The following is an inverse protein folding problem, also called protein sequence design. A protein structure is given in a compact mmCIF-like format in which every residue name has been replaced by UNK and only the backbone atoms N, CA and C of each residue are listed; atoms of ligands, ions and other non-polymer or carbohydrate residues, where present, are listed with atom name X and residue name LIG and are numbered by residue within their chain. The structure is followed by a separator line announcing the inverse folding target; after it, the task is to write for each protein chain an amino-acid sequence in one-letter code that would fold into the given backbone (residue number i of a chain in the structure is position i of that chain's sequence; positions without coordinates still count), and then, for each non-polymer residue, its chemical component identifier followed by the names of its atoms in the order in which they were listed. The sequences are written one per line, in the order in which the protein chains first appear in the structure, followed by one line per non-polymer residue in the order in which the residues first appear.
data_IF_812322027762
#
_entry.id   IF_812322027762
#
_cell.length_a   1.000
_cell.length_b   1.000
_cell.length_c   1.000
_cell.angle_alpha   90.00
_cell.angle_beta   90.00
_cell.angle_gamma   90.00
#
_symmetry.space_group_name_H-M   'P 1'
#
loop_
_entity.id
_entity.type
_entity.pdbx_description
1 polymer ?
#
# COMPACT_ATOMS: atom_id res chain seq x y z
N UNK A 1 -37.14 -38.79 67.81
CA UNK A 1 -36.53 -37.56 67.21
C UNK A 1 -35.34 -36.84 67.14
N UNK A 2 -35.17 -36.88 65.99
CA UNK A 2 -33.53 -36.41 65.38
C UNK A 2 -33.60 -35.42 64.26
N UNK A 3 -33.16 -34.50 65.08
CA UNK A 3 -33.73 -33.33 64.23
C UNK A 3 -32.13 -32.90 63.15
N UNK A 4 -32.59 -32.51 61.90
CA UNK A 4 -31.71 -32.66 60.65
C UNK A 4 -31.64 -30.97 60.52
N UNK A 5 -30.28 -30.33 61.63
CA UNK A 5 -29.77 -28.64 60.80
C UNK A 5 -29.02 -28.87 59.51
N UNK A 6 -30.37 -28.25 58.48
CA UNK A 6 -29.37 -27.41 57.17
C UNK A 6 -28.33 -26.26 57.29
N UNK A 7 -27.34 -25.98 57.04
CA UNK A 7 -26.67 -25.01 57.02
C UNK A 7 -26.80 -24.29 55.70
N UNK A 8 -27.28 -23.34 55.66
CA UNK A 8 -26.86 -22.78 54.39
C UNK A 8 -25.47 -21.54 54.09
N UNK A 9 -25.23 -21.81 53.06
CA UNK A 9 -23.54 -20.85 52.47
C UNK A 9 -24.13 -19.99 51.91
N UNK A 10 -23.96 -19.32 52.29
CA UNK A 10 -23.89 -17.56 51.53
C UNK A 10 -22.50 -17.68 50.86
N UNK A 11 -23.27 -17.15 49.70
CA UNK A 11 -22.09 -16.47 48.26
C UNK A 11 -22.08 -15.70 48.13
N UNK A 12 -20.81 -14.77 48.66
CA UNK A 12 -20.78 -13.39 48.26
C UNK A 12 -20.83 -13.40 47.07
N UNK A 13 -21.47 -12.50 46.07
CA UNK A 13 -21.05 -12.08 45.08
C UNK A 13 -19.82 -10.84 44.69
N UNK A 14 -18.71 -10.90 44.14
CA UNK A 14 -18.00 -9.75 43.86
C UNK A 14 -18.62 -8.98 42.59
N UNK A 15 -19.14 -8.08 42.70
CA UNK A 15 -19.28 -6.89 42.08
C UNK A 15 -18.33 -6.54 41.02
N UNK A 16 -17.48 -7.20 39.84
CA UNK A 16 -16.69 -6.58 38.87
C UNK A 16 -16.84 -4.95 38.83
N UNK A 17 -16.34 -4.13 38.83
CA UNK A 17 -16.43 -2.95 38.10
C UNK A 17 -16.23 -2.92 36.92
N UNK A 18 -16.40 -2.22 35.59
CA UNK A 18 -16.58 -1.86 34.54
C UNK A 18 -14.95 -1.78 34.65
N UNK A 19 -14.76 -2.60 33.33
CA UNK A 19 -12.81 -3.04 32.50
C UNK A 19 -12.91 -1.46 32.00
N UNK A 20 -12.51 -0.73 32.01
CA UNK A 20 -11.67 0.65 31.69
C UNK A 20 -11.03 0.14 30.34
N UNK A 21 -11.97 0.22 28.85
CA UNK A 21 -11.74 0.49 27.74
C UNK A 21 -9.66 0.72 27.78
N UNK A 22 -9.05 -0.07 26.93
CA UNK A 22 -7.91 0.55 26.66
C UNK A 22 -7.93 1.87 26.35
N UNK A 23 -6.72 2.62 26.29
CA UNK A 23 -6.60 3.92 26.25
C UNK A 23 -6.23 3.93 24.61
N UNK A 24 -6.66 4.93 23.93
CA UNK A 24 -6.68 4.79 22.83
C UNK A 24 -5.01 4.90 22.10
N UNK A 25 -4.33 4.35 21.32
CA UNK A 25 -2.98 4.11 20.94
C UNK A 25 -2.72 4.68 18.91
N UNK A 26 -2.26 5.22 18.33
CA UNK A 26 -1.99 5.47 17.17
C UNK A 26 -1.96 4.02 16.29
N UNK A 27 -2.41 3.85 15.14
CA UNK A 27 -2.85 2.86 14.90
C UNK A 27 -1.66 2.96 13.09
N UNK A 28 -1.34 1.88 12.76
CA UNK A 28 -0.48 1.86 11.46
C UNK A 28 -1.60 1.22 10.36
N UNK A 29 -2.41 1.63 9.68
CA UNK A 29 -3.19 0.89 8.93
C UNK A 29 -2.66 -0.23 8.05
N UNK A 30 -1.46 0.01 7.65
CA UNK A 30 -0.70 -1.15 6.87
C UNK A 30 -0.78 -2.12 7.43
N UNK A 31 -0.81 -2.01 9.01
CA UNK A 31 -0.52 -3.46 10.56
C UNK A 31 -1.94 -4.12 10.81
N UNK A 32 -2.99 -3.49 10.15
CA UNK A 32 -4.31 -3.93 11.23
C UNK A 32 -5.53 -4.14 10.28
N UNK A 33 -6.29 -4.73 10.31
CA UNK A 33 -7.41 -5.45 9.66
C UNK A 33 -8.00 -4.00 9.51
N UNK A 34 -9.05 -4.17 7.76
CA UNK A 34 -9.62 -3.27 7.80
C UNK A 34 -11.20 -2.68 8.66
N UNK A 35 -11.46 -4.06 9.39
CA UNK A 35 -12.37 -3.40 10.90
C UNK A 35 -12.12 -3.03 11.58
N UNK A 36 -10.67 -2.96 12.05
CA UNK A 36 -9.49 -2.27 13.25
C UNK A 36 -9.76 -0.78 12.20
N UNK A 37 -9.19 -0.81 10.99
CA UNK A 37 -9.28 0.68 10.26
C UNK A 37 -10.55 1.24 10.64
N UNK A 38 -11.81 0.69 10.13
CA UNK A 38 -13.02 1.56 10.32
C UNK A 38 -13.23 2.06 11.42
N UNK A 39 -13.17 1.23 12.60
CA UNK A 39 -12.92 1.95 13.92
C UNK A 39 -11.97 3.21 14.61
N UNK A 40 -10.76 3.49 13.51
CA UNK A 40 -9.97 3.97 14.01
C UNK A 40 -10.28 5.44 13.08
N UNK A 41 -10.55 5.09 11.81
CA UNK A 41 -10.90 5.92 10.85
C UNK A 41 -12.06 7.08 11.02
N UNK A 42 -12.35 7.94 11.67
CA UNK A 42 -13.33 8.75 12.85
C UNK A 42 -13.47 9.85 11.85
N UNK A 43 -14.59 10.92 11.85
CA UNK A 43 -14.23 12.30 11.29
C UNK A 43 -13.09 13.00 12.38
N UNK A 44 -13.15 12.80 13.71
CA UNK A 44 -11.78 13.26 14.04
C UNK A 44 -10.65 12.91 14.10
N UNK A 45 -10.22 12.24 13.56
CA UNK A 45 -9.23 11.24 13.56
C UNK A 45 -8.29 12.00 12.29
N UNK A 46 -6.76 12.30 12.64
CA UNK A 46 -6.12 12.53 11.97
C UNK A 46 -5.09 11.65 11.10
N UNK A 47 -4.90 11.55 10.34
CA UNK A 47 -4.52 10.74 9.62
C UNK A 47 -3.16 11.00 9.09
N UNK A 48 -2.05 10.59 9.46
CA UNK A 48 -0.72 10.46 9.14
C UNK A 48 0.00 9.77 7.90
N UNK A 49 0.29 10.75 6.98
CA UNK A 49 0.83 10.21 5.13
C UNK A 49 2.28 10.38 5.72
N UNK A 50 3.34 9.50 5.88
CA UNK A 50 4.57 9.06 5.67
C UNK A 50 5.02 9.80 4.22
N UNK A 51 6.31 10.65 4.02
CA UNK A 51 6.29 11.33 2.42
C UNK A 51 8.06 11.13 2.18
N UNK A 52 8.48 10.23 2.62
CA UNK A 52 10.12 9.88 1.97
C UNK A 52 10.07 9.28 0.57
N UNK A 53 10.84 9.61 0.04
CA UNK A 53 11.20 9.06 -1.49
C UNK A 53 12.08 7.88 -1.14
N UNK A 54 11.37 7.25 -1.62
CA UNK A 54 12.46 5.69 -2.00
C UNK A 54 13.56 5.78 -2.55
N UNK A 55 14.04 6.27 -3.50
CA UNK A 55 15.22 6.46 -3.81
C UNK A 55 15.50 7.73 -5.16
N UNK A 56 16.17 8.74 -3.61
CA UNK A 56 16.60 10.16 -4.21
C UNK A 56 18.38 10.21 -4.28
N UNK A 57 19.14 10.77 -4.74
CA UNK A 57 20.46 10.87 -4.98
C UNK A 57 21.07 11.76 -3.34
N UNK A 58 21.67 11.52 -2.34
CA UNK A 58 22.20 11.94 -1.84
C UNK A 58 23.81 11.44 -1.45
N UNK A 59 24.34 12.46 -2.34
CA UNK A 59 25.50 12.44 -2.29
C UNK A 59 26.19 11.03 -2.18
N UNK A 60 27.45 10.49 -2.09
CA UNK A 60 28.30 9.53 -2.22
C UNK A 60 28.60 8.69 -0.77
N UNK A 61 27.88 9.32 0.33
CA UNK A 61 27.94 8.64 1.32
C UNK A 61 26.73 8.26 2.13
N UNK A 62 25.81 8.77 1.90
CA UNK A 62 24.38 8.26 1.73
C UNK A 62 23.54 7.20 0.79
N UNK A 63 22.61 6.41 1.59
CA UNK A 63 22.21 5.68 0.42
C UNK A 63 21.22 6.42 -0.31
N UNK A 64 20.68 5.86 -1.77
CA UNK A 64 19.28 6.73 -1.95
C UNK A 64 17.67 6.54 -1.24
N UNK A 65 18.08 5.50 -0.54
CA UNK A 65 16.62 5.66 0.77
C UNK A 65 16.93 6.29 1.47
N UNK A 66 17.72 7.05 1.71
CA UNK A 66 17.34 8.48 2.90
C UNK A 66 16.10 8.73 3.28
N UNK A 67 15.47 9.39 2.20
CA UNK A 67 14.78 10.13 2.67
C UNK A 67 13.50 9.09 3.53
N UNK A 68 13.11 8.15 3.13
CA UNK A 68 12.40 6.88 3.31
C UNK A 68 12.65 6.18 4.63
N UNK A 69 14.12 6.33 4.52
CA UNK A 69 14.50 5.76 6.11
C UNK A 69 14.00 7.12 7.56
N UNK A 70 14.46 7.82 7.37
CA UNK A 70 13.92 9.15 7.81
C UNK A 70 12.59 9.52 8.05
N UNK A 71 11.83 9.10 7.39
CA UNK A 71 10.14 9.21 7.29
C UNK A 71 9.77 8.35 7.82
N UNK A 72 10.33 7.15 7.86
CA UNK A 72 10.09 6.04 8.74
C UNK A 72 10.10 6.05 9.93
N UNK A 73 11.40 6.46 10.39
CA UNK A 73 11.74 7.16 11.77
C UNK A 73 10.95 7.80 12.35
N UNK A 74 10.42 9.12 11.71
CA UNK A 74 10.32 10.28 12.50
C UNK A 74 8.82 9.89 12.93
N UNK A 75 8.13 9.12 11.73
CA UNK A 75 6.57 8.13 11.85
C UNK A 75 6.30 7.52 13.23
N UNK A 76 7.30 6.62 13.53
CA UNK A 76 7.29 5.58 14.64
C UNK A 76 7.71 6.64 16.04
N UNK A 77 8.60 7.76 15.71
CA UNK A 77 8.63 8.37 17.12
C UNK A 77 7.26 9.32 17.27
N UNK A 78 6.43 10.01 16.11
CA UNK A 78 5.51 10.62 16.65
C UNK A 78 4.43 9.93 16.89
N UNK A 79 4.19 8.24 16.43
CA UNK A 79 2.88 7.31 17.06
C UNK A 79 3.66 6.95 18.61
N UNK A 80 4.96 7.53 18.84
CA UNK A 80 5.15 7.16 20.23
C UNK A 80 4.49 8.44 21.25
N UNK A 81 4.18 9.38 20.33
CA UNK A 81 3.34 10.90 21.34
C UNK A 81 2.55 11.57 21.08
N UNK A 82 1.73 11.18 20.02
CA UNK A 82 0.13 11.70 19.91
C UNK A 82 -0.28 10.57 19.46
N UNK A 83 -1.72 10.65 18.95
CA UNK A 83 -2.71 9.35 18.47
C UNK A 83 -3.13 10.07 16.83
N UNK A 84 -2.55 9.08 15.90
CA UNK A 84 -2.71 9.60 14.57
C UNK A 84 -2.84 7.95 13.85
N UNK A 85 -4.15 7.87 12.79
CA UNK A 85 -3.79 7.11 11.58
C UNK A 85 -3.00 6.89 11.16
N UNK A 86 -1.99 5.79 10.92
CA UNK A 86 -0.94 6.18 10.09
C UNK A 86 -1.30 5.21 8.58
N UNK A 87 -1.33 5.94 7.61
CA UNK A 87 -1.22 5.60 6.26
C UNK A 87 -0.29 4.91 5.98
N UNK A 88 -0.19 4.03 4.64
CA UNK A 88 1.40 3.20 3.89
C UNK A 88 1.86 4.76 3.28
N UNK A 89 3.38 4.53 3.43
CA UNK A 89 4.20 6.02 2.77
C UNK A 89 3.85 5.86 1.61
N UNK A 90 4.33 7.36 1.30
CA UNK A 90 4.28 7.86 -0.42
C UNK A 90 5.79 7.56 -0.69
N UNK A 91 6.17 6.37 -1.45
CA UNK A 91 7.41 5.93 -1.80
C UNK A 91 7.86 6.94 -2.89
N UNK A 92 7.59 7.28 -3.95
CA UNK A 92 7.94 8.74 -4.97
C UNK A 92 6.83 9.93 -4.96
N UNK A 93 7.45 11.00 -5.22
CA UNK A 93 6.76 12.30 -5.37
C UNK A 93 7.99 13.15 -6.10
N UNK A 94 7.70 14.56 -6.58
CA UNK A 94 8.03 15.66 -7.08
C UNK A 94 9.76 15.75 -6.15
N UNK A 95 10.42 15.45 -7.27
CA UNK A 95 11.77 15.29 -6.78
C UNK A 95 12.82 15.99 -7.98
N UNK A 96 12.58 17.37 -8.63
CA UNK A 96 13.28 17.57 -9.84
C UNK A 96 14.72 18.01 -9.28
N UNK A 97 14.49 18.13 -8.49
CA UNK A 97 16.11 18.88 -7.94
C UNK A 97 17.57 17.72 -8.20
N UNK A 98 17.26 16.51 -8.42
CA UNK A 98 18.53 15.78 -8.81
C UNK A 98 18.23 14.84 -9.98
N UNK A 99 17.39 14.93 -10.78
CA UNK A 99 17.31 14.39 -12.05
C UNK A 99 18.41 13.88 -12.97
N UNK A 100 19.87 14.77 -12.95
CA UNK A 100 21.04 14.11 -13.14
C UNK A 100 21.60 12.67 -12.79
N UNK A 101 21.40 12.35 -11.69
CA UNK A 101 21.47 11.14 -10.82
C UNK A 101 21.29 9.92 -11.31
N UNK A 102 22.27 9.09 -11.31
CA UNK A 102 21.46 7.50 -11.13
C UNK A 102 20.95 7.12 -10.52
N UNK A 103 19.60 6.74 -10.33
CA UNK A 103 18.32 6.10 -9.71
C UNK A 103 17.89 6.92 -8.68
N UNK A 104 17.79 8.05 -8.63
CA UNK A 104 17.03 9.08 -9.16
C UNK A 104 15.43 8.84 -9.70
N UNK A 105 14.09 8.47 -8.74
CA UNK A 105 13.10 8.36 -9.14
C UNK A 105 12.24 9.63 -8.61
N UNK A 106 11.73 10.48 -9.85
CA UNK A 106 10.93 11.37 -9.80
C UNK A 106 9.63 11.51 -9.91
N UNK A 107 8.35 11.88 -9.72
CA UNK A 107 7.04 12.65 -10.44
C UNK A 107 6.82 13.44 -11.10
N UNK A 108 6.50 13.63 -11.70
CA UNK A 108 5.71 14.57 -12.25
C UNK A 108 4.51 15.91 -11.26
N UNK A 109 5.10 16.78 -11.24
CA UNK A 109 4.02 17.68 -9.65
C UNK A 109 2.86 17.66 -10.11
N UNK A 110 2.30 17.28 -11.49
CA UNK A 110 0.93 16.75 -11.53
C UNK A 110 0.37 15.56 -11.11
N UNK A 111 0.99 14.78 -10.96
CA UNK A 111 1.25 13.02 -10.60
C UNK A 111 1.42 13.24 -8.90
N UNK A 112 2.21 13.75 -8.85
CA UNK A 112 2.71 14.11 -7.28
C UNK A 112 1.20 14.42 -6.30
N UNK A 113 1.20 15.75 -6.79
CA UNK A 113 -0.16 16.08 -6.45
C UNK A 113 -1.54 14.91 -6.36
N UNK A 114 -1.91 14.58 -7.73
CA UNK A 114 -2.89 13.23 -7.75
C UNK A 114 -2.93 12.40 -7.01
N UNK A 115 -1.42 12.02 -6.37
CA UNK A 115 -1.24 10.83 -5.36
C UNK A 115 -1.70 11.26 -4.03
N UNK A 116 -1.27 12.09 -3.99
CA UNK A 116 -1.27 12.80 -2.49
C UNK A 116 -2.69 12.87 -2.42
N UNK A 117 -3.43 13.52 -3.24
CA UNK A 117 -5.06 14.04 -3.32
C UNK A 117 -5.39 12.63 -3.56
N UNK A 118 -5.79 11.49 -4.27
CA UNK A 118 -5.82 10.25 -4.02
C UNK A 118 -6.14 9.43 -3.18
N UNK A 119 -4.81 9.45 -2.61
CA UNK A 119 -4.83 8.67 -1.20
C UNK A 119 -5.45 9.38 -0.16
N UNK A 120 -5.24 10.59 -0.17
CA UNK A 120 -6.49 11.31 0.90
C UNK A 120 -7.56 10.85 0.76
N UNK A 121 -8.13 11.48 -0.34
CA UNK A 121 -9.96 11.97 -0.75
C UNK A 121 -10.37 10.18 -0.34
N UNK A 122 -9.66 9.14 -0.51
CA UNK A 122 -9.75 7.81 -0.50
C UNK A 122 -9.97 7.01 0.79
N UNK A 123 -9.40 7.95 1.87
CA UNK A 123 -9.38 7.93 3.22
C UNK A 123 -10.04 8.31 3.71
N UNK A 124 -10.52 9.55 3.46
CA UNK A 124 -11.58 10.34 3.60
C UNK A 124 -13.15 9.34 3.53
N UNK A 125 -13.04 9.12 2.41
CA UNK A 125 -14.88 8.36 2.41
C UNK A 125 -15.18 8.10 3.90
N UNK A 126 -14.26 7.17 4.82
CA UNK A 126 -14.28 6.73 5.78
C UNK A 126 -14.50 7.41 7.10
N UNK A 127 -14.51 8.32 6.75
CA UNK A 127 -14.84 9.64 7.89
C UNK A 127 -13.47 10.55 8.00
N UNK A 128 -12.53 10.76 7.95
CA UNK A 128 -11.45 11.73 8.40
C UNK A 128 -11.53 13.05 7.37
N UNK A 129 -11.44 13.89 8.00
CA UNK A 129 -11.23 15.19 7.15
C UNK A 129 -9.67 15.83 7.86
N UNK A 130 -9.13 15.49 8.29
CA UNK A 130 -7.58 15.78 8.52
C UNK A 130 -6.75 15.41 8.70
N UNK A 131 -5.77 15.26 7.18
CA UNK A 131 -4.55 14.94 7.08
C UNK A 131 -3.31 15.77 7.46
N UNK A 132 -2.39 15.20 7.95
CA UNK A 132 -0.48 15.35 7.93
C UNK A 132 0.33 14.76 7.48
N UNK A 133 0.79 15.02 5.99
CA UNK A 133 1.92 14.61 5.18
C UNK A 133 3.07 15.20 6.07
N UNK A 134 4.04 14.07 6.55
CA UNK A 134 5.11 13.94 6.85
C UNK A 134 5.99 14.16 6.31
N UNK A 135 6.44 15.00 5.79
CA UNK A 135 7.53 15.30 4.98
C UNK A 135 8.48 15.27 5.36
N UNK A 136 9.71 14.43 4.13
CA UNK A 136 11.20 14.44 4.48
C UNK A 136 12.00 15.14 3.67
N UNK A 137 11.17 15.22 2.37
CA UNK A 137 11.95 16.54 1.07
C UNK A 137 11.67 17.61 1.26
N UNK A 138 12.60 18.36 0.30
CA UNK A 138 12.31 19.95 0.38
C UNK A 138 11.31 20.08 -0.66
N UNK A 139 11.71 19.89 -1.76
CA UNK A 139 11.07 19.95 -3.60
C UNK A 139 9.59 19.16 -3.56
N UNK A 140 9.72 18.51 -2.88
CA UNK A 140 8.14 17.72 -2.58
C UNK A 140 6.78 18.81 -2.02
N UNK A 141 7.05 19.79 -1.54
CA UNK A 141 6.54 20.75 -1.01
C UNK A 141 5.75 21.17 -1.81
N UNK A 142 6.57 21.63 -3.64
CA UNK A 142 5.18 22.34 -4.38
C UNK A 142 4.13 21.34 -4.88
N UNK A 143 4.17 20.24 -4.59
CA UNK A 143 3.22 18.77 -5.46
C UNK A 143 2.49 18.86 -3.60
N UNK A 144 2.55 19.27 -1.97
CA UNK A 144 2.28 19.55 -1.19
C UNK A 144 1.11 20.31 -1.19
N UNK A 145 1.54 21.30 -1.81
CA UNK A 145 1.02 23.23 -1.60
C UNK A 145 -0.11 22.92 -2.36
N UNK A 146 -0.19 22.12 -3.66
CA UNK A 146 -1.03 22.21 -4.51
C UNK A 146 -1.74 21.16 -4.40
N UNK A 147 -1.74 19.86 -3.61
CA UNK A 147 -2.94 19.06 -3.20
C UNK A 147 -3.19 19.49 -2.09
N UNK A 148 -3.08 19.99 -1.03
CA UNK A 148 -3.76 21.37 0.19
C UNK A 148 -5.23 22.06 -0.68
N UNK A 149 -4.15 22.85 -1.40
CA UNK A 149 -6.02 23.71 -2.54
C UNK A 149 -6.67 22.86 -3.03
N UNK A 150 -6.27 21.75 -3.69
CA UNK A 150 -7.55 20.36 -4.11
C UNK A 150 -8.18 19.51 -3.29
N UNK A 151 -7.53 20.01 -2.28
CA UNK A 151 -8.62 18.74 -1.08
C UNK A 151 -9.61 19.41 -0.18
N UNK A 152 -8.95 21.11 0.04
CA UNK A 152 -9.72 21.61 0.89
C UNK A 152 -11.17 22.81 0.26
N UNK A 153 -11.29 22.06 -1.29
CA UNK A 153 -12.91 22.20 -1.84
C UNK A 153 -13.56 21.31 -1.57
N UNK A 154 -12.95 19.40 -1.48
CA UNK A 154 -13.51 18.37 -0.67
C UNK A 154 -14.25 18.62 0.78
N UNK A 155 -14.09 19.90 1.72
CA UNK A 155 -14.13 20.11 3.02
C UNK A 155 -12.83 18.72 3.65
N UNK A 156 -11.29 18.71 2.96
CA UNK A 156 -10.69 17.97 3.71
C UNK A 156 -9.49 18.73 3.64
N UNK A 157 -9.27 19.07 4.95
CA UNK A 157 -8.09 19.83 6.10
C UNK A 157 -6.55 19.26 5.70
N UNK A 158 -5.44 19.62 4.94
CA UNK A 158 -4.16 19.22 4.91
C UNK A 158 -3.54 19.71 5.27
N UNK A 159 -2.67 19.35 6.09
CA UNK A 159 -0.87 20.16 6.58
C UNK A 159 -0.15 19.27 6.49
N UNK A 160 1.26 19.98 6.07
CA UNK A 160 2.45 18.46 6.27
C UNK A 160 3.82 19.65 6.90
N UNK A 161 4.63 18.46 7.03
CA UNK A 161 6.41 19.34 7.52
C UNK A 161 6.94 20.54 6.49
N UNK A 162 7.15 21.75 6.49
CA UNK A 162 7.66 22.16 5.64
C UNK A 162 9.43 22.03 6.20
N UNK A 163 9.73 21.04 5.90
CA UNK A 163 11.13 20.25 6.19
C UNK A 163 12.07 21.66 6.16
N UNK A 164 12.10 22.49 4.63
CA UNK A 164 13.23 23.38 4.80
C UNK A 164 13.34 24.47 6.00
N UNK A 165 11.45 25.10 6.04
CA UNK A 165 11.76 26.08 6.73
C UNK A 165 11.88 25.31 8.37
N UNK A 166 11.50 24.05 9.09
CA UNK A 166 11.79 23.66 10.30
C UNK A 166 13.51 23.11 10.14
N UNK A 167 14.31 22.34 9.37
CA UNK A 167 15.31 22.61 9.54
C UNK A 167 16.34 23.80 9.74
N UNK A 168 16.20 24.74 8.69
CA UNK A 168 16.66 26.36 9.14
C UNK A 168 16.71 26.28 10.47
N UNK A 169 15.73 26.58 11.15
CA UNK A 169 15.63 26.72 12.62
C UNK A 169 16.14 25.77 13.43
N UNK A 170 16.04 24.80 13.40
CA UNK A 170 16.37 23.37 14.09
C UNK A 170 18.13 23.52 14.30
N UNK A 171 18.35 24.03 12.92
CA UNK A 171 19.80 23.27 12.79
C UNK A 171 20.96 24.38 12.91
N UNK A 172 20.10 25.84 12.92
CA UNK A 172 21.05 27.66 13.45
C UNK A 172 21.42 27.38 14.32
N UNK A 173 21.60 26.74 15.28
CA UNK A 173 22.40 26.44 16.54
C UNK A 173 24.00 25.61 16.49
N UNK A 174 23.28 24.30 15.57
CA UNK A 174 24.27 23.75 15.48
C UNK A 174 25.23 23.55 14.01
N UNK A 175 24.66 24.14 13.25
CA UNK A 175 25.68 23.74 11.61
C UNK A 175 26.44 25.30 11.53
N UNK A 176 27.45 24.58 10.85
CA UNK A 176 28.70 25.32 10.89
C UNK A 176 29.06 25.66 9.51
N UNK A 177 28.47 24.84 8.77
CA UNK A 177 28.82 25.17 7.40
C UNK A 177 28.17 26.66 6.56
N UNK A 178 28.79 27.02 5.42
CA UNK A 178 28.60 28.29 5.44
C UNK A 178 27.45 28.45 4.38
N UNK A 179 26.77 27.43 3.64
CA UNK A 179 25.44 26.86 3.11
C UNK A 179 25.50 25.27 2.49
N UNK A 180 24.19 25.11 1.94
CA UNK A 180 24.13 23.79 1.31
C UNK A 180 22.54 23.66 2.18
N UNK A 181 22.23 22.55 2.01
CA UNK A 181 20.93 21.94 1.96
C UNK A 181 20.38 20.88 1.60
N UNK A 182 21.35 19.94 1.16
CA UNK A 182 21.37 18.65 0.33
C UNK A 182 22.68 17.71 0.87
N UNK A 183 22.21 16.65 0.52
CA UNK A 183 23.73 15.43 1.34
C UNK A 183 24.49 16.57 2.14
N UNK A 184 24.18 17.28 3.05
CA UNK A 184 24.96 18.73 3.70
C UNK A 184 25.10 17.90 5.08
N UNK A 185 26.32 19.10 6.24
CA UNK A 185 26.30 18.51 7.30
C UNK A 185 24.96 18.52 8.03
N UNK A 186 23.61 18.82 7.86
CA UNK A 186 22.36 18.87 8.78
C UNK A 186 21.84 17.29 8.30
N UNK A 187 21.96 16.75 7.15
CA UNK A 187 20.95 15.76 6.83
C UNK A 187 21.80 14.79 7.21
N UNK A 188 23.24 14.81 6.99
CA UNK A 188 24.43 13.88 7.35
C UNK A 188 23.82 13.45 8.82
N UNK A 189 24.58 14.81 9.56
CA UNK A 189 23.80 14.39 10.84
C UNK A 189 22.78 13.88 11.34
N UNK A 190 21.70 14.04 10.62
CA UNK A 190 20.38 13.40 10.94
C UNK A 190 20.45 11.85 10.77
N UNK A 191 20.83 11.55 9.60
CA UNK A 191 21.38 9.87 9.03
C UNK A 191 22.36 9.45 10.19
N UNK A 192 23.40 10.24 10.63
CA UNK A 192 24.41 9.99 11.81
C UNK A 192 23.32 9.24 13.12
N UNK A 193 22.22 9.77 13.54
CA UNK A 193 21.53 9.61 14.53
C UNK A 193 20.71 8.58 14.40
N UNK A 194 19.62 8.78 13.19
CA UNK A 194 18.70 7.86 13.04
C UNK A 194 19.17 6.58 12.47
N UNK A 195 20.41 5.97 11.38
CA UNK A 195 20.74 4.79 10.72
C UNK A 195 21.56 4.89 10.64
N UNK A 196 23.34 5.44 11.90
CA UNK A 196 24.84 5.17 11.29
C UNK A 196 25.39 4.39 10.18
N UNK A 197 24.55 3.05 10.19
CA UNK A 197 24.83 2.25 9.50
C UNK A 197 24.17 2.34 8.19
N UNK A 198 23.58 3.73 8.02
CA UNK A 198 23.58 3.26 6.28
C UNK A 198 24.17 4.43 6.25
N UNK A 199 25.48 5.43 7.07
CA UNK A 199 26.57 6.54 6.61
C UNK A 199 27.76 6.12 6.22
N UNK A 200 28.00 6.18 5.62
CA UNK A 200 29.84 6.28 4.90
C UNK A 200 30.44 7.19 4.79
N UNK A 201 30.77 7.58 6.09
CA UNK A 201 31.86 9.04 6.14
C UNK A 201 33.20 9.13 5.70
N UNK A 202 33.54 7.60 4.81
CA UNK A 202 35.10 7.59 4.34
C UNK A 202 34.67 8.42 3.04
N UNK A 203 33.19 8.30 2.47
CA UNK A 203 32.91 8.82 0.95
C UNK A 203 32.63 10.86 1.65
N UNK A 204 32.28 10.93 2.66
CA UNK A 204 31.65 12.07 2.68
C UNK A 204 32.44 13.86 2.26
N UNK A 205 32.55 14.25 1.50
CA UNK A 205 33.27 15.29 1.19
C UNK A 205 32.34 16.80 0.78
N UNK A 206 33.00 17.65 1.31
CA UNK A 206 32.20 18.81 0.57
C UNK A 206 32.39 19.13 -0.90
N UNK A 207 31.11 20.00 -1.01
CA UNK A 207 31.22 20.42 -2.84
C UNK A 207 30.04 21.04 -2.25
N UNK A 208 30.88 22.72 -2.98
CA UNK A 208 29.22 23.71 -2.25
C UNK A 208 29.58 24.53 -3.80
N UNK A 209 28.29 24.93 -4.11
CA UNK A 209 28.48 26.39 -5.72
C UNK A 209 27.71 27.26 -4.89
N UNK A 210 27.61 28.27 -5.10
CA UNK A 210 27.10 29.36 -4.96
C UNK A 210 25.25 29.03 -5.28
N UNK A 211 24.48 29.20 -4.21
CA UNK A 211 22.97 29.05 -4.58
C UNK A 211 22.33 29.36 -5.86
N UNK A 212 21.17 28.98 -6.78
CA UNK A 212 20.75 29.47 -7.76
C UNK A 212 18.78 29.66 -7.50
N UNK A 213 18.40 30.32 -8.02
CA UNK A 213 17.30 30.62 -7.83
C UNK A 213 16.51 29.26 -7.48
N UNK A 214 16.50 28.31 -8.41
CA UNK A 214 15.97 26.74 -7.96
C UNK A 214 16.60 26.00 -7.30
N UNK A 215 16.48 25.02 -6.50
CA UNK A 215 17.35 23.86 -5.84
C UNK A 215 16.91 22.93 -7.02
N UNK A 216 17.93 22.88 -7.57
CA UNK A 216 18.46 22.37 -8.87
C UNK A 216 19.62 21.58 -8.94
N UNK A 217 20.45 20.72 -8.28
CA UNK A 217 21.83 20.32 -8.75
C UNK A 217 22.27 19.79 -10.53
N UNK A 218 23.21 19.84 -11.01
CA UNK A 218 24.15 19.26 -11.68
C UNK A 218 25.28 19.50 -12.29
N UNK A 219 25.85 18.43 -12.30
CA UNK A 219 26.67 17.66 -12.99
C UNK A 219 27.50 18.34 -14.07
N UNK A 220 26.89 19.22 -14.85
CA UNK A 220 27.70 20.06 -16.07
C UNK A 220 27.46 21.54 -15.29
N UNK A 221 28.46 22.31 -15.20
CA UNK A 221 29.22 23.24 -14.63
C UNK A 221 28.63 24.65 -15.33
N UNK A 222 28.31 24.49 -16.72
CA UNK A 222 27.42 25.05 -17.75
C UNK A 222 25.71 25.40 -17.72
N UNK A 223 25.73 24.07 -16.98
CA UNK A 223 23.96 23.96 -16.94
C UNK A 223 23.86 25.14 -16.16
N UNK A 224 22.21 25.75 -16.26
CA UNK A 224 21.59 26.34 -15.44
C UNK A 224 21.48 25.64 -14.21
N UNK A 225 21.47 25.73 -13.21
CA UNK A 225 21.57 25.15 -11.48
C UNK A 225 22.24 25.41 -10.44
N UNK A 226 22.51 24.51 -9.42
CA UNK A 226 23.55 24.49 -8.93
C UNK A 226 24.39 23.31 -8.95
N UNK A 227 25.78 23.75 -9.32
CA UNK A 227 26.73 22.57 -10.13
C UNK A 227 27.15 21.97 -8.69
N UNK A 228 27.03 20.70 -8.79
CA UNK A 228 27.36 19.42 -7.74
C UNK A 228 28.04 18.75 -8.68
N UNK A 229 29.61 18.09 -8.53
CA UNK A 229 29.85 16.72 -9.34
C UNK A 229 29.62 15.88 -8.67
N UNK A 230 29.67 16.22 -7.54
CA UNK A 230 29.13 14.96 -6.14
C UNK A 230 27.64 14.48 -5.95
N UNK A 231 27.04 15.24 -5.94
CA UNK A 231 25.52 15.34 -5.42
C UNK A 231 25.12 15.91 -4.30
N UNK A 232 26.72 16.51 -3.68
CA UNK A 232 26.24 17.18 -2.24
C UNK A 232 26.26 18.61 -2.54
N UNK A 233 25.11 19.16 -2.02
CA UNK A 233 25.37 20.81 -1.80
C UNK A 233 25.76 21.19 -0.17
N UNK A 234 26.78 21.13 -0.21
CA UNK A 234 27.21 21.47 1.36
C UNK A 234 28.61 21.03 2.21
N UNK A 235 28.13 20.94 3.34
CA UNK A 235 29.49 20.16 4.04
C UNK A 235 29.24 18.86 5.25
N UNK A 236 29.07 18.29 4.62
CA UNK A 236 29.13 16.31 5.05
C UNK A 236 29.88 16.05 6.26
N UNK A 237 31.31 16.66 5.85
CA UNK A 237 32.38 16.09 6.47
C UNK A 237 32.10 16.79 8.33
N UNK A 238 31.50 17.97 8.29
CA UNK A 238 31.23 18.71 10.11
C UNK A 238 30.05 17.77 10.32
N UNK A 239 29.11 16.46 9.89
CA UNK A 239 28.44 16.01 11.13
C UNK A 239 28.55 15.40 11.47
N UNK A 240 27.67 15.22 12.54
CA UNK A 240 27.64 14.70 13.73
C UNK A 240 26.89 13.97 14.11
N UNK A 241 26.36 12.87 15.17
CA UNK A 241 24.83 12.12 15.73
C UNK A 241 24.92 13.25 16.97
N UNK A 242 25.41 13.62 17.45
CA UNK A 242 25.14 14.50 18.41
C UNK A 242 24.17 15.88 17.47
N UNK A 243 24.53 16.87 17.02
CA UNK A 243 23.97 17.28 15.90
C UNK A 243 22.46 17.12 15.27
N UNK A 244 22.31 15.77 15.09
CA UNK A 244 21.74 15.16 14.17
C UNK A 244 20.19 14.87 15.13
N UNK A 245 20.85 14.25 16.52
CA UNK A 245 20.13 14.16 17.55
C UNK A 245 19.20 15.44 18.11
N UNK A 246 19.73 16.68 18.24
CA UNK A 246 18.96 17.98 18.22
C UNK A 246 17.70 18.27 16.82
N UNK A 247 18.75 17.98 15.76
CA UNK A 247 17.61 18.37 15.15
C UNK A 247 16.24 17.63 14.76
N UNK A 248 16.71 16.06 14.77
CA UNK A 248 15.51 15.14 14.67
C UNK A 248 14.54 14.83 15.79
N UNK A 249 15.04 15.38 16.97
CA UNK A 249 14.09 15.42 18.18
C UNK A 249 13.43 16.98 18.23
N UNK A 250 13.55 18.13 17.77
CA UNK A 250 13.28 18.83 17.24
C UNK A 250 12.32 19.07 16.06
N UNK A 251 12.18 18.17 15.11
CA UNK A 251 11.74 17.77 14.12
C UNK A 251 10.33 17.15 14.97
N UNK A 252 10.59 16.01 15.40
CA UNK A 252 9.71 15.01 16.52
C UNK A 252 8.14 16.02 16.75
N UNK A 253 8.95 17.19 17.40
CA UNK A 253 8.44 17.78 18.76
C UNK A 253 7.37 18.89 17.59
N UNK A 254 7.75 19.45 16.65
CA UNK A 254 7.78 20.09 15.82
C UNK A 254 6.51 19.58 15.12
N UNK A 255 6.51 18.34 14.37
CA UNK A 255 5.73 17.45 13.90
C UNK A 255 4.18 16.94 14.71
N UNK A 256 4.48 17.20 15.93
CA UNK A 256 3.31 16.52 17.18
C UNK A 256 3.14 18.09 17.27
N UNK A 257 3.22 18.86 17.06
CA UNK A 257 2.91 20.26 17.39
C UNK A 257 1.88 20.60 16.30
N UNK A 258 2.23 20.20 15.38
CA UNK A 258 1.67 20.73 14.31
C UNK A 258 0.07 19.45 13.98
N UNK A 259 0.69 18.62 14.04
CA UNK A 259 -0.37 17.39 14.25
C UNK A 259 -1.41 17.81 15.21
N UNK A 260 -1.37 18.43 16.33
CA UNK A 260 -2.33 19.15 17.76
C UNK A 260 -2.68 20.12 17.16
N UNK A 261 -2.03 20.63 16.58
CA UNK A 261 -2.94 22.09 16.13
C UNK A 261 -3.97 21.89 14.70
N UNK A 262 -3.37 20.68 13.98
CA UNK A 262 -4.24 20.51 13.08
C UNK A 262 -6.01 19.72 13.43
N UNK A 263 -5.51 19.00 14.45
CA UNK A 263 -6.38 18.42 15.71
C UNK A 263 -8.11 19.18 15.55
N UNK A 264 -7.06 20.46 16.08
CA UNK A 264 -7.67 21.84 16.83
C UNK A 264 -8.98 22.40 15.87
N UNK A 265 -7.55 22.74 14.41
CA UNK A 265 -8.34 22.65 13.55
C UNK A 265 -9.69 22.80 12.77
N UNK A 266 -10.67 23.39 12.46
CA UNK A 266 -11.79 23.27 11.84
C UNK A 266 -11.84 22.92 10.55
N UNK A 267 -11.81 22.05 9.84
CA UNK A 267 -11.78 21.77 8.47
C UNK A 267 -13.02 22.60 7.43
N UNK A 268 -12.36 22.72 6.24
CA UNK A 268 -13.20 23.99 5.74
C UNK A 268 -14.52 23.34 5.19
N UNK A 269 -15.61 24.05 5.02
CA UNK A 269 -16.82 23.85 4.38
C UNK A 269 -16.76 23.05 3.29
N UNK A 270 -17.34 21.91 2.62
CA UNK A 270 -17.17 21.58 1.42
C UNK A 270 -17.48 22.51 0.57
N UNK A 271 -17.02 23.29 -0.33
CA UNK A 271 -17.56 23.97 -1.26
C UNK A 271 -19.19 23.49 -1.78
N UNK A 272 -20.01 24.11 -2.54
CA UNK A 272 -21.18 23.89 -3.11
C UNK A 272 -21.10 23.14 -4.36
N UNK A 273 -20.74 22.46 -4.66
CA UNK A 273 -20.20 21.51 -5.85
C UNK A 273 -21.72 21.03 -5.92
N UNK A 274 -22.02 21.06 -7.24
CA UNK A 274 -23.10 19.99 -7.98
C UNK A 274 -22.53 18.59 -7.20
N UNK A 275 -23.35 17.53 -7.39
CA UNK A 275 -22.72 16.13 -6.89
C UNK A 275 -22.30 15.65 -8.06
N UNK A 276 -20.98 16.26 -8.35
CA UNK A 276 -20.03 16.25 -10.09
C UNK A 276 -18.77 16.26 -9.57
N UNK A 277 -18.63 15.34 -8.55
CA UNK A 277 -17.09 14.72 -8.30
C UNK A 277 -16.59 14.29 -9.46
N UNK A 278 -15.10 14.57 -10.61
CA UNK A 278 -14.88 14.52 -11.46
C UNK A 278 -14.00 13.17 -11.32
N UNK A 279 -14.80 11.82 -11.76
CA UNK A 279 -13.54 10.86 -11.65
C UNK A 279 -12.23 10.77 -12.79
N UNK A 280 -11.17 10.49 -12.47
CA UNK A 280 -10.13 10.78 -13.13
C UNK A 280 -10.66 11.11 -14.69
N UNK A 281 -10.21 12.10 -15.36
CA UNK A 281 -9.59 12.13 -16.93
C UNK A 281 -7.92 12.06 -16.86
N UNK A 282 -7.60 11.27 -17.61
CA UNK A 282 -6.30 11.60 -18.42
C UNK A 282 -6.27 12.11 -19.69
N UNK A 283 -6.17 13.67 -19.55
CA UNK A 283 -5.53 14.88 -20.80
C UNK A 283 -4.97 13.92 -21.81
N UNK A 284 -5.53 13.96 -22.99
CA UNK A 284 -4.61 14.28 -24.46
C UNK A 284 -3.95 13.09 -25.10
N UNK A 285 -4.15 11.83 -25.75
CA UNK A 285 -3.06 11.43 -26.70
C UNK A 285 -4.59 11.94 -27.99
N UNK A 286 -3.89 12.71 -28.94
CA UNK A 286 -5.09 13.05 -30.05
C UNK A 286 -6.20 12.09 -30.40
N UNK A 287 -7.48 12.33 -30.67
CA UNK A 287 -8.19 11.57 -31.65
C UNK A 287 -9.46 10.59 -30.54
N UNK A 288 -10.52 11.46 -30.46
CA UNK A 288 -11.46 10.68 -29.38
C UNK A 288 -11.78 8.96 -30.23
N UNK A 289 -12.25 8.18 -29.13
CA UNK A 289 -12.92 7.36 -28.77
C UNK A 289 -13.67 7.28 -27.40
N UNK A 290 -15.06 7.34 -27.81
CA UNK A 290 -15.77 7.10 -26.18
C UNK A 290 -16.00 5.85 -25.54
N UNK A 291 -15.35 5.51 -24.85
CA UNK A 291 -15.68 4.11 -24.22
C UNK A 291 -16.41 4.00 -22.71
N UNK A 292 -17.66 3.29 -22.78
CA UNK A 292 -18.47 3.23 -22.26
C UNK A 292 -18.16 1.83 -21.56
N UNK A 293 -17.93 2.27 -20.00
CA UNK A 293 -17.12 0.97 -19.41
C UNK A 293 -17.97 0.23 -18.10
N UNK A 294 -18.48 -0.89 -18.09
CA UNK A 294 -18.66 -1.77 -17.10
C UNK A 294 -19.13 -3.07 -17.59
N UNK A 295 -19.29 -3.95 -17.13
CA UNK A 295 -20.11 -5.35 -17.53
C UNK A 295 -21.08 -4.91 -17.05
N UNK A 296 -21.86 -5.69 -17.92
CA UNK A 296 -23.59 -5.32 -17.70
C UNK A 296 -24.00 -6.46 -16.30
N UNK A 297 -24.99 -6.60 -15.77
CA UNK A 297 -25.67 -7.66 -15.21
C UNK A 297 -25.60 -8.87 -15.26
N UNK A 298 -25.53 -9.60 -16.51
CA UNK A 298 -25.80 -10.47 -17.39
C UNK A 298 -24.02 -10.65 -17.67
N UNK A 299 -23.37 -10.16 -17.86
CA UNK A 299 -21.86 -10.51 -17.73
C UNK A 299 -20.95 -10.97 -16.89
N UNK A 300 -22.04 -10.49 -15.30
CA UNK A 300 -21.55 -10.78 -13.90
C UNK A 300 -22.07 -12.42 -13.60
N UNK A 301 -23.65 -12.54 -14.15
CA UNK A 301 -24.02 -13.85 -14.82
C UNK A 301 -23.52 -15.00 -15.09
N UNK A 302 -22.73 -14.32 -16.45
CA UNK A 302 -22.26 -15.39 -17.35
C UNK A 302 -20.84 -15.55 -16.64
N UNK A 303 -20.14 -15.22 -16.74
CA UNK A 303 -18.69 -14.69 -15.58
C UNK A 303 -18.85 -15.92 -14.19
N UNK A 304 -19.81 -15.67 -13.51
CA UNK A 304 -20.02 -16.98 -12.22
C UNK A 304 -20.44 -17.88 -12.99
N UNK A 305 -21.22 -18.11 -14.32
CA UNK A 305 -21.60 -19.64 -14.64
C UNK A 305 -20.37 -20.62 -14.75
N UNK A 306 -19.08 -19.46 -15.35
CA UNK A 306 -18.10 -20.51 -15.90
C UNK A 306 -17.60 -21.26 -14.80
N UNK A 307 -17.76 -21.11 -13.31
CA UNK A 307 -17.02 -21.99 -12.08
C UNK A 307 -18.53 -23.22 -11.94
N UNK A 308 -19.70 -23.18 -12.37
CA UNK A 308 -20.36 -23.86 -12.40
C UNK A 308 -20.08 -24.73 -13.84
N UNK A 309 -20.22 -24.35 -14.76
CA UNK A 309 -19.86 -24.97 -16.27
C UNK A 309 -18.98 -25.66 -15.98
N UNK A 310 -17.54 -25.66 -15.28
CA UNK A 310 -16.36 -25.86 -14.51
C UNK A 310 -16.56 -27.29 -14.16
N UNK A 311 -17.09 -27.35 -13.07
CA UNK A 311 -17.25 -28.33 -12.51
C UNK A 311 -18.28 -29.30 -12.87
N UNK A 312 -19.15 -28.86 -13.87
CA UNK A 312 -20.17 -29.69 -14.51
C UNK A 312 -19.40 -30.69 -15.82
N UNK A 313 -18.49 -30.22 -16.27
CA UNK A 313 -17.49 -30.77 -17.58
C UNK A 313 -16.61 -31.33 -17.09
N UNK A 314 -15.86 -31.16 -15.92
CA UNK A 314 -15.06 -32.50 -15.27
C UNK A 314 -16.04 -33.14 -14.21
N UNK A 315 -17.32 -33.18 -13.90
CA UNK A 315 -18.06 -34.22 -13.25
C UNK A 315 -18.05 -35.25 -14.46
N UNK A 316 -18.26 -34.96 -15.78
CA UNK A 316 -18.68 -35.26 -16.73
C UNK A 316 -17.51 -36.10 -17.57
N UNK A 317 -16.13 -35.53 -16.98
CA UNK A 317 -15.21 -36.01 -17.78
C UNK A 317 -14.81 -35.43 -19.29
N UNK A 318 -15.67 -33.88 -19.49
CA UNK A 318 -15.97 -33.87 -21.05
C UNK A 318 -14.58 -33.08 -21.09
N UNK A 319 -13.62 -33.39 -21.36
CA UNK A 319 -12.02 -32.25 -21.64
C UNK A 319 -12.26 -31.18 -22.58
N UNK A 320 -13.33 -31.68 -24.04
CA UNK A 320 -13.31 -30.94 -24.78
C UNK A 320 -14.65 -29.40 -24.47
N UNK A 321 -15.44 -29.78 -23.65
CA UNK A 321 -16.18 -28.74 -23.36
C UNK A 321 -15.47 -28.12 -22.07
N UNK A 322 -14.83 -28.64 -20.95
CA UNK A 322 -13.80 -28.02 -19.85
C UNK A 322 -12.81 -27.04 -20.68
N UNK A 323 -12.21 -27.35 -21.53
CA UNK A 323 -11.26 -26.34 -22.11
C UNK A 323 -11.67 -25.38 -22.70
N UNK A 324 -13.05 -25.92 -23.60
CA UNK A 324 -13.78 -24.68 -24.39
C UNK A 324 -14.20 -23.79 -23.48
N UNK A 325 -14.04 -23.68 -21.73
CA UNK A 325 -14.02 -22.25 -21.20
C UNK A 325 -12.61 -21.17 -21.51
N UNK A 326 -11.76 -21.84 -21.73
CA UNK A 326 -10.55 -20.88 -22.07
C UNK A 326 -10.40 -19.97 -23.44
N UNK A 327 -9.68 -19.59 -23.69
CA UNK A 327 -10.07 -18.14 -25.06
C UNK A 327 -8.92 -19.41 -25.78
N UNK A 328 -8.76 -19.50 -27.13
CA UNK A 328 -7.46 -19.92 -27.96
C UNK A 328 -5.78 -20.06 -27.15
N UNK A 329 -5.33 -19.05 -26.72
CA UNK A 329 -3.99 -18.60 -26.14
C UNK A 329 -4.46 -18.75 -24.66
N UNK A 330 -5.24 -19.08 -23.97
CA UNK A 330 -5.52 -19.10 -22.90
C UNK A 330 -5.01 -20.33 -21.91
N UNK A 331 -4.60 -19.85 -20.89
CA UNK A 331 -3.04 -20.90 -20.16
C UNK A 331 -3.96 -21.54 -18.37
N UNK A 332 -3.08 -21.80 -17.88
CA UNK A 332 -3.29 -22.80 -16.54
C UNK A 332 -1.70 -21.93 -15.96
N UNK A 333 -1.13 -21.74 -15.24
CA UNK A 333 0.36 -21.15 -14.34
C UNK A 333 -0.62 -22.09 -12.80
N UNK A 334 0.40 -23.36 -12.43
CA UNK A 334 0.07 -24.26 -11.40
C UNK A 334 1.23 -23.98 -10.35
N UNK A 335 0.78 -24.21 -9.00
CA UNK A 335 1.51 -23.59 -7.82
C UNK A 335 3.38 -24.04 -8.25
N UNK A 336 3.51 -24.89 -8.80
CA UNK A 336 4.86 -25.40 -9.02
C UNK A 336 5.43 -24.61 -10.08
N UNK A 337 4.86 -23.10 -10.87
CA UNK A 337 5.28 -22.64 -11.56
C UNK A 337 5.23 -23.48 -13.32
N UNK A 338 4.72 -24.75 -13.23
CA UNK A 338 4.20 -25.24 -14.65
C UNK A 338 3.09 -24.79 -15.21
N UNK A 339 3.26 -24.55 -16.28
CA UNK A 339 2.32 -23.92 -17.26
C UNK A 339 1.80 -24.79 -18.59
N UNK A 340 0.32 -24.87 -18.48
CA UNK A 340 -0.51 -25.47 -19.62
C UNK A 340 -0.80 -23.91 -20.41
N UNK A 341 0.30 -24.23 -21.53
CA UNK A 341 -0.08 -22.70 -22.38
C UNK A 341 -0.99 -23.71 -23.67
N UNK A 342 -1.89 -22.63 -23.67
CA UNK A 342 -3.08 -22.49 -24.62
C UNK A 342 -4.69 -23.90 -24.55
N UNK A 343 -5.50 -23.41 -25.00
CA UNK A 343 -6.77 -24.18 -24.98
C UNK A 343 -6.61 -25.63 -25.47
N UNK A 344 -5.59 -25.80 -26.24
CA UNK A 344 -5.38 -27.30 -27.22
C UNK A 344 -4.27 -28.07 -26.22
N UNK A 345 -3.82 -27.21 -25.53
CA UNK A 345 -2.92 -28.11 -24.12
C UNK A 345 -3.73 -28.36 -23.25
N UNK A 346 -4.64 -27.86 -22.55
CA UNK A 346 -5.35 -27.82 -21.31
C UNK A 346 -6.28 -29.05 -21.92
N UNK A 347 -6.77 -28.61 -23.15
CA UNK A 347 -7.55 -29.95 -23.81
C UNK A 347 -6.99 -31.33 -23.84
N UNK A 348 -5.79 -31.74 -23.96
CA UNK A 348 -4.93 -32.70 -24.63
C UNK A 348 -4.50 -33.38 -22.90
N UNK A 349 -3.90 -32.78 -21.93
CA UNK A 349 -4.13 -32.94 -20.63
C UNK A 349 -5.00 -33.39 -19.88
N UNK A 350 -6.30 -33.01 -19.70
CA UNK A 350 -7.29 -33.09 -19.51
C UNK A 350 -8.01 -34.37 -19.96
N UNK A 351 -7.65 -34.73 -20.94
CA UNK A 351 -7.84 -36.10 -21.58
C UNK A 351 -7.59 -36.86 -21.30
N UNK A 352 -5.67 -36.88 -21.27
CA UNK A 352 -5.04 -37.76 -20.57
C UNK A 352 -5.33 -37.70 -19.16
N UNK A 353 -5.39 -37.27 -18.38
CA UNK A 353 -6.05 -37.06 -16.57
C UNK A 353 -7.24 -37.80 -16.29
N UNK A 354 -8.12 -37.38 -17.49
CA UNK A 354 -9.82 -38.34 -17.46
C UNK A 354 -9.41 -39.89 -17.66
N UNK A 355 -8.65 -40.72 -18.59
CA UNK A 355 -8.05 -41.58 -18.56
C UNK A 355 -7.41 -42.38 -17.59
N UNK A 356 -6.91 -41.56 -16.43
CA UNK A 356 -6.30 -42.21 -15.54
C UNK A 356 -7.12 -42.69 -14.26
N UNK A 357 -6.86 -43.80 -13.80
CA UNK A 357 -8.06 -44.74 -12.71
C UNK A 357 -8.45 -43.83 -11.62
N UNK A 358 -6.68 -42.97 -11.26
CA UNK A 358 -7.18 -41.71 -10.02
C UNK A 358 -8.19 -41.16 -10.27
N UNK A 359 -8.45 -40.93 -10.83
CA UNK A 359 -9.30 -39.33 -11.36
C UNK A 359 -10.84 -39.91 -11.44
N UNK A 360 -11.13 -40.84 -11.95
CA UNK A 360 -12.32 -41.81 -12.04
C UNK A 360 -13.37 -41.67 -11.27
N UNK A 361 -12.96 -40.81 -9.72
CA UNK A 361 -14.10 -40.63 -9.23
C UNK A 361 -14.22 -39.14 -8.61
N UNK A 362 -13.04 -38.52 -9.37
CA UNK A 362 -12.39 -36.70 -8.81
C UNK A 362 -13.99 -35.93 -9.26
N UNK A 363 -14.13 -34.96 -8.13
CA UNK A 363 -14.91 -33.95 -8.03
C UNK A 363 -14.23 -32.58 -7.79
N UNK A 364 -14.28 -31.66 -9.05
CA UNK A 364 -13.73 -30.46 -9.13
C UNK A 364 -14.28 -29.06 -9.15
N UNK A 365 -15.02 -29.27 -7.69
CA UNK A 365 -15.88 -27.78 -7.76
C UNK A 365 -14.76 -26.48 -7.91
N UNK A 366 -15.38 -25.32 -8.61
CA UNK A 366 -14.72 -23.49 -9.08
C UNK A 366 -16.15 -23.19 -8.18
N UNK A 367 -15.84 -22.12 -7.64
CA UNK A 367 -16.50 -21.19 -6.82
C UNK A 367 -16.46 -20.06 -7.09
N UNK A 368 -16.55 -19.20 -8.01
CA UNK A 368 -16.23 -17.83 -8.50
C UNK A 368 -16.96 -17.17 -7.39
N UNK A 369 -16.87 -15.80 -6.93
CA UNK A 369 -17.24 -14.89 -5.56
C UNK A 369 -17.17 -13.23 -5.86
N UNK A 370 -15.78 -12.99 -6.24
CA UNK A 370 -15.83 -11.59 -6.24
C UNK A 370 -14.71 -11.62 -7.80
N UNK A 371 -15.94 -11.11 -8.77
CA UNK A 371 -16.06 -10.73 -9.75
C UNK A 371 -15.41 -9.22 -9.99
N UNK A 372 -14.35 -8.19 -10.35
CA UNK A 372 -14.23 -6.89 -10.96
C UNK A 372 -14.23 -7.04 -12.66
N UNK A 373 -14.75 -6.00 -13.29
CA UNK A 373 -14.69 -5.72 -14.87
C UNK A 373 -14.05 -4.66 -14.71
N UNK A 374 -12.78 -5.04 -15.17
CA UNK A 374 -11.87 -4.14 -15.57
C UNK A 374 -11.98 -3.61 -16.94
N UNK A 375 -12.99 -3.78 -17.90
CA UNK A 375 -13.24 -2.99 -19.14
C UNK A 375 -14.82 -3.63 -19.21
N UNK A 376 -15.88 -3.47 -20.47
CA UNK A 376 -16.72 -3.82 -20.70
C UNK A 376 -16.97 -5.77 -21.16
N UNK A 377 -15.63 -5.82 -21.81
CA UNK A 377 -15.09 -7.27 -22.29
C UNK A 377 -14.13 -7.54 -21.38
N UNK A 378 -13.32 -7.49 -20.16
CA UNK A 378 -12.09 -8.08 -19.45
C UNK A 378 -12.87 -7.88 -17.97
N UNK A 379 -12.61 -9.26 -17.38
CA UNK A 379 -12.77 -8.96 -16.30
C UNK A 379 -11.84 -9.89 -15.40
N UNK A 380 -12.20 -9.79 -13.37
CA UNK A 380 -10.85 -10.04 -13.26
C UNK A 380 -11.83 -11.58 -11.81
N UNK A 381 -11.72 -12.64 -11.78
CA UNK A 381 -12.68 -13.48 -11.13
C UNK A 381 -11.66 -14.04 -9.91
N UNK A 382 -12.10 -14.07 -8.87
CA UNK A 382 -11.46 -14.74 -7.42
C UNK A 382 -12.64 -15.69 -7.15
N UNK A 383 -11.95 -16.67 -6.82
CA UNK A 383 -12.47 -17.84 -5.96
C UNK A 383 -12.07 -19.13 -5.34
N UNK A 384 -12.62 -19.81 -5.04
CA UNK A 384 -12.24 -21.27 -4.45
C UNK A 384 -12.47 -22.61 -5.40
N UNK A 385 -11.34 -23.42 -5.51
CA UNK A 385 -11.63 -24.64 -6.04
C UNK A 385 -11.14 -25.71 -4.71
N UNK A 386 -11.50 -26.83 -5.26
CA UNK A 386 -11.51 -27.93 -4.32
C UNK A 386 -11.56 -29.12 -5.56
N UNK A 387 -10.21 -30.18 -4.89
CA UNK A 387 -10.34 -31.86 -6.15
C UNK A 387 -10.58 -32.96 -4.70
N UNK A 388 -11.43 -33.12 -5.11
CA UNK A 388 -11.66 -34.81 -3.89
C UNK A 388 -11.87 -35.52 -4.81
N UNK A 389 -12.03 -37.41 -4.42
CA UNK A 389 -12.18 -38.30 -5.33
C UNK A 389 -10.87 -38.83 -5.84
N UNK A 390 -10.01 -38.26 -5.36
CA UNK A 390 -8.47 -38.68 -6.20
C UNK A 390 -8.04 -40.13 -5.64
N UNK A 391 -7.47 -40.41 -6.54
CA UNK A 391 -7.05 -42.19 -5.65
C UNK A 391 -5.51 -42.14 -5.96
N UNK A 392 -4.46 -42.40 -5.20
CA UNK A 392 -3.03 -42.89 -5.91
C UNK A 392 -3.21 -43.68 -6.42
N UNK A 393 -1.57 -44.42 -7.50
CA UNK A 393 -1.52 -45.46 -8.35
C UNK A 393 -1.87 -46.60 -7.73
N UNK A 394 -1.77 -46.68 -6.16
CA UNK A 394 -2.24 -47.92 -5.89
C UNK A 394 -4.07 -48.15 -5.45
N UNK A 395 -4.30 -47.24 -5.46
CA UNK A 395 -5.97 -47.46 -5.48
C UNK A 395 -6.62 -46.36 -4.17
N UNK A 396 -5.17 -45.88 -3.25
CA UNK A 396 -5.70 -45.50 -2.18
C UNK A 396 -6.11 -43.99 -2.52
N UNK A 397 -7.03 -43.69 -1.19
CA UNK A 397 -8.14 -42.30 -1.70
C UNK A 397 -6.96 -41.28 -1.08
N UNK A 398 -6.49 -40.32 -1.77
CA UNK A 398 -5.97 -39.41 -1.11
C UNK A 398 -6.95 -38.20 -0.79
N UNK A 399 -6.32 -37.23 0.24
CA UNK A 399 -6.93 -36.22 0.93
C UNK A 399 -7.44 -34.70 -0.38
N UNK A 400 -8.69 -34.60 -0.20
CA UNK A 400 -9.33 -33.35 -0.15
C UNK A 400 -8.19 -32.01 -1.10
N UNK A 401 -7.55 -31.97 -1.70
CA UNK A 401 -7.20 -30.47 -2.09
C UNK A 401 -7.62 -29.02 -2.39
N UNK A 402 -7.67 -28.18 -2.00
CA UNK A 402 -8.47 -26.94 -1.98
C UNK A 402 -7.56 -25.59 -1.67
N UNK A 403 -7.94 -24.87 -2.14
CA UNK A 403 -7.14 -23.08 -2.77
C UNK A 403 -7.94 -22.27 -3.00
N UNK A 404 -7.62 -21.16 -3.59
CA UNK A 404 -7.94 -20.29 -3.90
C UNK A 404 -7.56 -20.05 -5.49
N UNK A 405 -8.27 -19.40 -6.10
CA UNK A 405 -8.06 -19.02 -7.51
C UNK A 405 -7.98 -17.56 -8.06
N UNK A 406 -7.74 -17.25 -9.39
CA UNK A 406 -7.88 -15.67 -9.80
C UNK A 406 -8.02 -16.27 -11.10
N UNK A 407 -8.77 -15.65 -11.69
CA UNK A 407 -9.31 -15.77 -13.09
C UNK A 407 -9.36 -14.51 -14.24
N UNK A 408 -8.56 -14.39 -14.94
CA UNK A 408 -8.37 -13.33 -15.95
C UNK A 408 -9.63 -13.86 -16.83
N UNK A 409 -10.52 -13.12 -17.43
CA UNK A 409 -11.55 -13.48 -18.21
C UNK A 409 -11.66 -11.98 -19.27
N UNK A 410 -11.76 -12.36 -20.58
CA UNK A 410 -12.29 -11.65 -21.90
C UNK A 410 -13.40 -11.98 -22.45
N UNK A 411 -14.32 -11.31 -23.13
CA UNK A 411 -15.55 -11.29 -23.82
C UNK A 411 -15.18 -11.62 -24.96
N UNK A 412 -15.26 -12.40 -25.92
CA UNK A 412 -15.04 -12.81 -27.17
C UNK A 412 -16.24 -13.62 -28.14
N UNK A 413 -17.29 -12.67 -27.85
CA UNK A 413 -18.25 -13.35 -27.52
C UNK A 413 -19.51 -14.07 -26.47
N UNK A 414 -18.68 -14.97 -25.91
CA UNK A 414 -18.86 -15.41 -24.43
C UNK A 414 -17.71 -15.12 -23.81
N UNK A 415 -17.82 -14.74 -22.20
CA UNK A 415 -16.74 -14.96 -21.35
C UNK A 415 -15.96 -15.92 -21.65
N UNK A 416 -14.61 -15.77 -21.82
CA UNK A 416 -13.36 -17.27 -21.96
C UNK A 416 -12.63 -16.45 -20.48
N UNK A 417 -11.64 -17.79 -20.18
CA UNK A 417 -10.74 -17.86 -19.47
C UNK A 417 -9.51 -17.82 -20.07
N UNK A 418 -8.54 -15.97 -20.12
CA UNK A 418 -7.68 -16.03 -20.85
C UNK A 418 -6.44 -16.52 -19.69
N UNK A 419 -6.63 -16.10 -18.10
CA UNK A 419 -5.23 -16.65 -17.18
C UNK A 419 -5.98 -17.37 -16.33
N UNK A 420 -5.71 -18.75 -15.89
CA UNK A 420 -6.26 -19.22 -14.75
C UNK A 420 -5.02 -19.43 -14.07
N UNK A 421 -4.82 -18.49 -12.32
CA UNK A 421 -3.84 -18.78 -11.69
C UNK A 421 -4.49 -19.20 -10.42
N UNK A 422 -3.70 -20.60 -9.53
CA UNK A 422 -4.10 -21.39 -8.44
C UNK A 422 -3.09 -20.89 -7.40
N UNK A 423 -3.55 -21.50 -5.59
CA UNK A 423 -2.90 -21.64 -4.89
C UNK A 423 -3.13 -23.28 -4.70
N UNK A 424 -2.37 -23.56 -3.96
CA UNK A 424 -3.13 -25.21 -2.85
C UNK A 424 -2.61 -24.91 -1.18
N UNK A 425 -3.92 -25.30 -0.86
CA UNK A 425 -3.63 -24.75 1.04
C UNK A 425 -2.90 -25.83 1.28
N UNK A 426 -1.79 -25.84 2.42
CA UNK A 426 -0.53 -26.35 2.95
C UNK A 426 -1.62 -27.32 3.60
N UNK A 427 -1.07 -28.98 3.60
CA UNK A 427 -1.26 -29.69 4.17
C UNK A 427 -0.55 -29.80 5.65
N UNK A 428 -1.18 -29.29 6.54
CA UNK A 428 -0.91 -29.56 7.92
C UNK A 428 0.32 -29.10 8.27
N UNK A 429 1.13 -28.45 8.54
CA UNK A 429 1.72 -27.79 9.61
C UNK A 429 0.66 -26.86 10.41
N UNK A 430 0.44 -26.79 11.62
CA UNK A 430 -0.53 -25.71 12.22
C UNK A 430 -0.28 -24.03 11.63
N UNK A 431 -0.50 -23.28 11.27
CA UNK A 431 -0.39 -22.06 10.57
C UNK A 431 -0.35 -21.33 11.91
N UNK A 432 0.15 -20.14 12.19
CA UNK A 432 -0.07 -19.78 13.58
C UNK A 432 -1.46 -19.31 13.58
N UNK A 433 -1.59 -18.95 14.81
CA UNK A 433 -3.23 -18.92 15.15
C UNK A 433 -4.07 -17.73 14.49
N UNK A 434 -3.56 -16.43 14.10
CA UNK A 434 -4.08 -15.14 13.65
C UNK A 434 -4.70 -15.94 11.96
N UNK A 435 -4.13 -16.61 11.48
CA UNK A 435 -5.10 -17.40 10.24
C UNK A 435 -6.38 -18.35 10.40
N UNK A 436 -6.70 -18.63 11.75
CA UNK A 436 -7.44 -19.61 11.71
C UNK A 436 -9.01 -18.88 12.58
N UNK A 437 -9.12 -17.77 12.35
CA UNK A 437 -10.35 -16.87 12.46
C UNK A 437 -10.83 -16.37 11.43
N UNK A 438 -11.15 -16.59 10.39
CA UNK A 438 -11.62 -16.14 8.65
C UNK A 438 -13.72 -16.18 9.75
N UNK A 439 -13.97 -15.18 10.04
CA UNK A 439 -15.09 -15.47 10.61
C UNK A 439 -15.58 -13.88 10.31
N UNK A 440 -16.46 -13.78 9.24
CA UNK A 440 -17.60 -13.08 8.91
C UNK A 440 -19.09 -14.29 9.71
N UNK A 441 -20.31 -13.87 9.52
CA UNK A 441 -21.26 -12.55 9.59
C UNK A 441 -22.15 -12.47 11.23
N UNK A 442 -22.58 -11.19 11.48
CA UNK A 442 -24.14 -11.44 12.04
C UNK A 442 -24.78 -10.76 12.77
N UNK A 443 -25.36 -9.70 11.54
CA UNK A 443 -26.75 -9.00 12.07
C UNK A 443 -27.11 -7.44 11.08
#
# INVERSE_FOLDING_TARGET
MRVFTLSLAAFAAVALGPMQAPAPKSVSLADIPWLEAEAALRSDTVVLIPLGSAAIEHGPHLKLGTDAILAEYLTRRVMDRTLVAVAPALPYHFEPAFEEYPGNATLSLDTARSLTVDVARSLSRFGPRRFYVLNAGTTTTAGLDAAVASLAADGILLGYTNIQQQLNVLSARVRRQEGGAHADEVETSMMLYVDPASVDMTRAAKDFSPPAAELRLTRNPRARGIFSASGVWGDPSLATAAKGRVVVEGLVDAIVSDIDALRQATPPAPGTRPATAPRFRPAGSPGGVDFASGCTPQDLRAILQIGDAYAVHWSNYDAEKLAALWSEEGDIVHPDETIERTRDTIRQNRMDMFNRREYRSSKHPLTLRAVRCVTGDVAVADGKWELRGVNDPGGKPLPTYEGQCTLVLHKAGNWLIEAYRYTIKPTATPLPTWLKRPGWPGK
#
